data_IF_138994849229
#
_entry.id   IF_138994849229
#
_cell.length_a   1.000
_cell.length_b   1.000
_cell.length_c   1.000
_cell.angle_alpha   90.00
_cell.angle_beta   90.00
_cell.angle_gamma   90.00
#
_symmetry.space_group_name_H-M   'P 1'
#
loop_
_entity.id
_entity.type
_entity.pdbx_description
1 polymer ?
#
# COMPACT_ATOMS: atom_id res chain seq x y z
N UNK A 1 -12.86 -7.56 54.86
CA UNK A 1 -14.05 -7.19 53.88
C UNK A 1 -13.60 -5.95 53.05
N UNK A 2 -13.13 -4.75 53.41
CA UNK A 2 -12.82 -3.74 52.95
C UNK A 2 -11.27 -4.30 51.83
N UNK A 3 -10.17 -4.85 52.18
CA UNK A 3 -9.34 -4.81 51.57
C UNK A 3 -9.45 -5.99 50.22
N UNK A 4 -10.62 -6.80 50.26
CA UNK A 4 -10.73 -7.50 49.10
C UNK A 4 -11.47 -6.64 48.31
N UNK A 5 -12.47 -6.19 48.18
CA UNK A 5 -13.42 -5.26 47.56
C UNK A 5 -12.40 -3.87 46.76
N UNK A 6 -11.42 -3.65 47.81
CA UNK A 6 -10.69 -2.69 47.09
C UNK A 6 -9.58 -3.42 46.11
N UNK A 7 -9.00 -4.57 46.64
CA UNK A 7 -8.23 -5.12 45.30
C UNK A 7 -9.28 -5.58 43.71
N UNK A 8 -10.71 -5.94 44.27
CA UNK A 8 -11.47 -5.77 43.09
C UNK A 8 -11.73 -5.09 42.20
N UNK A 9 -12.05 -3.68 42.69
CA UNK A 9 -11.99 -2.68 42.02
C UNK A 9 -10.71 -2.05 41.76
N UNK A 10 -9.76 -2.34 41.92
CA UNK A 10 -8.27 -2.11 41.14
C UNK A 10 -8.01 -2.64 40.37
N UNK A 11 -8.79 -4.33 40.11
CA UNK A 11 -8.17 -5.47 38.87
C UNK A 11 -9.25 -4.96 37.97
N UNK A 12 -10.46 -4.43 38.07
CA UNK A 12 -11.68 -4.21 36.69
C UNK A 12 -11.52 -2.78 36.63
N UNK A 13 -10.92 -2.13 36.92
CA UNK A 13 -10.04 -0.82 36.59
C UNK A 13 -9.23 -0.62 35.85
N UNK A 14 -7.98 -1.45 36.08
CA UNK A 14 -6.90 -2.12 34.93
C UNK A 14 -7.25 -2.74 33.69
N UNK A 15 -8.83 -3.80 34.25
CA UNK A 15 -8.91 -4.11 33.28
C UNK A 15 -9.92 -3.90 32.19
N UNK A 16 -10.24 -2.55 32.25
CA UNK A 16 -10.82 -1.65 31.84
C UNK A 16 -10.41 -0.86 30.67
N UNK A 17 -9.23 -0.34 31.45
CA UNK A 17 -8.22 0.59 31.28
C UNK A 17 -7.56 -0.32 30.02
N UNK A 18 -6.98 -1.62 30.19
CA UNK A 18 -6.55 -2.23 28.90
C UNK A 18 -7.60 -2.60 27.76
N UNK A 19 -8.54 -2.87 28.26
CA UNK A 19 -9.19 -3.23 27.10
C UNK A 19 -9.67 -1.58 26.11
N UNK A 20 -10.05 -0.69 27.01
CA UNK A 20 -9.92 0.38 25.68
C UNK A 20 -8.81 0.68 25.26
N UNK A 21 -7.53 0.47 26.02
CA UNK A 21 -5.82 0.56 25.21
C UNK A 21 -6.37 0.10 23.95
N UNK A 22 -6.67 -0.99 24.07
CA UNK A 22 -6.40 -2.21 22.95
C UNK A 22 -8.10 -1.83 21.73
N UNK A 23 -8.87 -1.53 22.62
CA UNK A 23 -9.64 -0.92 21.17
C UNK A 23 -9.28 0.34 20.64
N UNK A 24 -8.83 1.51 21.42
CA UNK A 24 -8.16 2.33 20.65
C UNK A 24 -6.92 2.23 19.91
N UNK A 25 -6.25 1.42 19.94
CA UNK A 25 -5.16 1.13 19.46
C UNK A 25 -5.43 0.04 18.16
N UNK A 26 -6.39 -1.36 18.18
CA UNK A 26 -7.11 -1.52 16.79
C UNK A 26 -7.69 -0.31 15.72
N UNK A 27 -8.71 0.66 16.36
CA UNK A 27 -8.59 1.67 15.51
C UNK A 27 -8.17 2.73 14.88
N UNK A 28 -7.08 3.05 15.17
CA UNK A 28 -5.58 3.58 15.39
C UNK A 28 -5.00 3.23 14.22
N UNK A 29 -4.86 1.71 14.13
CA UNK A 29 -4.28 0.46 13.08
C UNK A 29 -4.94 0.30 11.93
N UNK A 30 -6.34 0.39 11.95
CA UNK A 30 -7.26 0.17 10.96
C UNK A 30 -7.63 1.68 10.42
N UNK A 31 -7.44 3.00 11.24
CA UNK A 31 -7.52 3.83 9.72
C UNK A 31 -5.91 3.99 9.44
N UNK A 32 -4.98 3.91 10.24
CA UNK A 32 -3.60 4.08 9.59
C UNK A 32 -3.52 3.05 8.18
N UNK A 33 -3.69 1.67 8.35
CA UNK A 33 -3.89 0.85 7.39
C UNK A 33 -5.07 1.00 6.58
N UNK A 34 -6.02 1.79 6.24
CA UNK A 34 -6.70 2.26 5.27
C UNK A 34 -6.24 3.71 4.89
N UNK A 35 -5.66 4.33 5.01
CA UNK A 35 -5.09 5.77 4.65
C UNK A 35 -4.10 4.79 3.82
N UNK A 36 -2.87 4.17 3.90
CA UNK A 36 -1.72 3.97 3.76
C UNK A 36 -2.01 2.46 3.17
N UNK A 37 -3.04 2.50 2.41
CA UNK A 37 -3.76 1.49 1.26
C UNK A 37 -2.43 1.03 0.09
N UNK A 38 -2.43 0.08 -0.19
CA UNK A 38 -1.57 -0.18 -1.52
C UNK A 38 -1.92 0.86 -2.84
N UNK A 39 -3.36 1.13 -2.53
CA UNK A 39 -3.83 1.81 -3.89
C UNK A 39 -3.53 3.15 -3.51
N UNK A 40 -3.07 3.49 -2.75
CA UNK A 40 -2.99 5.34 -2.57
C UNK A 40 -1.13 5.62 -3.12
N UNK A 41 -0.43 4.04 -2.91
CA UNK A 41 1.07 4.09 -2.69
C UNK A 41 1.59 4.83 -4.48
N UNK A 42 0.94 4.10 -5.21
CA UNK A 42 1.26 4.99 -6.59
C UNK A 42 1.25 6.48 -6.48
N UNK A 43 -0.38 6.97 -6.24
CA UNK A 43 -0.38 8.73 -6.12
C UNK A 43 0.50 9.09 -5.61
N UNK A 44 0.77 8.78 -4.36
CA UNK A 44 1.65 9.07 -3.54
C UNK A 44 3.12 9.29 -3.36
N UNK A 45 3.87 8.61 -4.87
CA UNK A 45 5.18 8.41 -5.53
C UNK A 45 4.72 9.60 -6.82
N UNK A 46 3.74 9.61 -6.93
CA UNK A 46 3.71 10.50 -8.55
C UNK A 46 3.59 12.09 -7.46
N UNK A 47 2.87 12.56 -6.20
CA UNK A 47 2.91 13.22 -5.69
C UNK A 47 4.77 13.95 -5.34
N UNK A 48 5.38 12.95 -4.57
CA UNK A 48 6.46 13.13 -4.12
C UNK A 48 7.44 13.54 -5.39
N UNK A 49 7.58 13.34 -6.41
CA UNK A 49 8.55 13.52 -8.07
C UNK A 49 8.43 14.63 -8.40
N UNK A 50 6.99 15.16 -8.09
CA UNK A 50 6.39 16.69 -8.38
C UNK A 50 7.52 17.22 -7.71
N UNK A 51 6.88 17.12 -6.18
CA UNK A 51 7.41 17.79 -5.76
C UNK A 51 8.76 18.16 -5.47
N UNK A 52 9.75 16.80 -5.64
CA UNK A 52 11.31 17.40 -5.23
C UNK A 52 11.90 17.43 -6.37
N UNK A 53 12.01 17.07 -7.98
CA UNK A 53 12.30 17.03 -8.81
C UNK A 53 12.19 18.18 -10.16
N UNK A 54 12.91 18.54 -11.10
CA UNK A 54 12.08 19.37 -11.85
C UNK A 54 11.05 19.64 -12.77
N UNK A 55 10.49 18.58 -12.67
CA UNK A 55 9.00 18.84 -12.58
C UNK A 55 8.28 18.96 -11.66
N UNK A 56 8.89 20.05 -10.63
CA UNK A 56 8.18 21.23 -9.60
C UNK A 56 7.72 22.16 -10.85
N UNK A 57 8.66 22.61 -11.65
CA UNK A 57 8.21 23.62 -12.59
C UNK A 57 7.20 23.50 -14.01
N UNK A 58 6.75 22.26 -13.91
CA UNK A 58 5.58 21.78 -15.03
C UNK A 58 4.27 22.94 -14.52
N UNK A 59 3.51 23.17 -15.65
CA UNK A 59 2.07 23.81 -15.22
C UNK A 59 1.09 23.21 -14.21
N UNK A 60 0.39 23.63 -12.85
CA UNK A 60 -0.02 22.98 -12.21
C UNK A 60 -1.32 22.32 -12.98
N UNK A 61 -1.90 23.00 -14.01
CA UNK A 61 -2.97 22.25 -14.89
C UNK A 61 -2.35 20.84 -15.09
N UNK A 62 -0.91 20.69 -15.77
CA UNK A 62 -0.73 19.69 -16.14
C UNK A 62 -0.32 18.26 -14.93
N UNK A 63 0.07 18.92 -14.19
CA UNK A 63 0.41 18.36 -12.57
C UNK A 63 -1.14 17.52 -12.16
N UNK A 64 -2.10 18.52 -11.72
CA UNK A 64 -3.47 17.83 -11.67
C UNK A 64 -4.10 16.63 -12.63
N UNK A 65 -4.13 17.19 -13.79
CA UNK A 65 -4.46 15.91 -14.75
C UNK A 65 -4.08 14.84 -13.87
N UNK A 66 -2.60 14.62 -14.35
CA UNK A 66 -1.69 13.80 -14.48
C UNK A 66 -1.97 12.96 -12.72
N UNK A 67 -2.25 13.74 -11.79
CA UNK A 67 -2.44 13.33 -10.47
C UNK A 67 -4.18 12.47 -10.18
N UNK A 68 -4.59 13.47 -10.98
CA UNK A 68 -6.14 12.89 -10.57
C UNK A 68 -6.36 11.76 -11.40
N UNK A 69 -5.96 11.69 -12.82
CA UNK A 69 -5.51 10.48 -13.86
C UNK A 69 -5.29 9.35 -12.76
N UNK A 70 -4.12 9.56 -12.53
CA UNK A 70 -3.69 8.04 -11.45
C UNK A 70 -4.44 8.22 -10.43
N UNK A 71 -4.89 9.04 -9.66
CA UNK A 71 -5.78 8.87 -8.11
C UNK A 71 -7.06 7.86 -8.77
N UNK A 72 -7.21 8.28 -9.76
CA UNK A 72 -8.91 7.49 -10.40
C UNK A 72 -8.56 6.70 -10.77
N UNK A 73 -7.56 5.77 -11.48
CA UNK A 73 -7.16 5.09 -11.95
C UNK A 73 -6.66 3.80 -11.10
N UNK A 74 -5.78 4.66 -10.11
CA UNK A 74 -5.24 3.63 -9.06
C UNK A 74 -6.03 3.20 -7.72
N UNK A 75 -7.16 4.22 -7.48
CA UNK A 75 -7.89 4.03 -6.19
C UNK A 75 -9.09 4.07 -6.43
N UNK A 76 -9.89 4.89 -7.21
CA UNK A 76 -11.60 4.94 -7.90
C UNK A 76 -11.75 3.63 -8.44
N UNK A 77 -10.99 3.41 -9.47
CA UNK A 77 -11.48 2.10 -10.67
C UNK A 77 -11.59 0.74 -9.68
N UNK A 78 -10.27 0.64 -8.92
CA UNK A 78 -9.88 -0.91 -8.11
C UNK A 78 -11.24 -1.14 -7.01
N UNK A 79 -11.09 0.17 -6.18
CA UNK A 79 -12.09 -0.39 -5.44
C UNK A 79 -13.39 -0.47 -5.56
N UNK A 80 -13.72 0.32 -6.93
CA UNK A 80 -15.46 0.31 -7.26
C UNK A 80 -15.88 -1.42 -7.80
N UNK A 81 -14.02 -1.70 -9.04
CA UNK A 81 -14.32 -3.21 -9.76
C UNK A 81 -14.30 -4.06 -8.36
N UNK A 82 -13.74 -4.21 -7.39
CA UNK A 82 -13.47 -4.98 -6.05
C UNK A 82 -14.90 -4.97 -5.56
N UNK A 83 -15.58 -3.67 -5.03
CA UNK A 83 -17.00 -3.84 -4.32
C UNK A 83 -18.12 -4.36 -5.90
N UNK A 84 -17.82 -4.06 -6.59
CA UNK A 84 -18.82 -4.45 -7.85
C UNK A 84 -18.70 -6.02 -8.10
N UNK A 85 -17.46 -6.37 -7.88
CA UNK A 85 -17.20 -8.22 -8.08
C UNK A 85 -17.55 -8.49 -6.52
N UNK A 86 -17.39 -8.16 -5.61
CA UNK A 86 -18.16 -8.80 -4.09
C UNK A 86 -19.68 -8.49 -4.63
N UNK A 87 -20.20 -7.88 -5.19
CA UNK A 87 -21.64 -7.95 -4.93
C UNK A 87 -22.70 -8.89 -5.72
N UNK A 88 -21.68 -8.94 -7.06
CA UNK A 88 -22.63 -9.80 -8.26
C UNK A 88 -22.04 -10.89 -8.02
N UNK A 89 -20.73 -11.27 -7.53
CA UNK A 89 -20.19 -12.74 -7.26
C UNK A 89 -19.78 -13.33 -5.86
N UNK A 90 -20.29 -12.66 -4.98
CA UNK A 90 -19.81 -12.59 -3.61
C UNK A 90 -20.78 -14.06 -3.12
N UNK A 91 -22.04 -13.98 -3.62
CA UNK A 91 -22.71 -15.05 -2.79
C UNK A 91 -21.74 -16.32 -3.54
N UNK A 92 -21.65 -16.71 -5.19
CA UNK A 92 -20.90 -17.68 -5.36
C UNK A 92 -20.00 -18.26 -4.86
N UNK A 93 -19.19 -16.91 -4.33
CA UNK A 93 -17.64 -17.30 -3.64
C UNK A 93 -17.34 -18.03 -2.04
N UNK A 94 -18.46 -18.37 -1.69
CA UNK A 94 -18.30 -18.90 -0.64
C UNK A 94 -18.33 -20.34 -0.53
N UNK A 95 -17.92 -21.37 -2.03
CA UNK A 95 -17.90 -22.75 -2.60
C UNK A 95 -16.51 -22.65 -2.71
N UNK A 96 -16.07 -21.58 -3.14
CA UNK A 96 -14.72 -21.38 -3.53
C UNK A 96 -13.53 -21.45 -2.63
N UNK A 97 -12.00 -22.17 -2.96
CA UNK A 97 -11.00 -22.26 -1.82
C UNK A 97 -10.30 -20.77 -1.55
N UNK A 98 -10.17 -20.68 -0.73
CA UNK A 98 -10.00 -19.48 0.20
C UNK A 98 -8.47 -18.59 -0.39
N UNK A 99 -8.33 -19.46 -1.36
CA UNK A 99 -6.80 -18.88 -2.07
C UNK A 99 -7.50 -18.47 -3.60
N UNK A 100 -8.16 -19.09 -3.96
CA UNK A 100 -8.97 -18.61 -5.33
C UNK A 100 -9.79 -17.40 -5.09
N UNK A 101 -10.12 -17.09 -4.52
CA UNK A 101 -10.76 -16.00 -3.90
C UNK A 101 -9.85 -14.46 -3.70
N UNK A 102 -8.83 -14.99 -3.23
CA UNK A 102 -7.64 -13.87 -3.60
C UNK A 102 -7.50 -13.22 -5.09
N UNK A 103 -7.13 -13.95 -5.25
CA UNK A 103 -6.50 -13.99 -7.37
C UNK A 103 -7.31 -13.17 -7.86
N UNK A 104 -9.05 -12.97 -7.71
CA UNK A 104 -9.32 -12.25 -8.24
C UNK A 104 -9.41 -10.73 -7.95
N UNK A 105 -9.54 -10.44 -6.90
CA UNK A 105 -8.87 -8.81 -6.63
C UNK A 105 -7.78 -8.56 -7.29
N UNK A 106 -6.59 -9.10 -6.83
CA UNK A 106 -5.13 -8.58 -7.82
C UNK A 106 -5.08 -9.00 -9.37
N UNK A 107 -6.54 -9.32 -9.95
CA UNK A 107 -5.93 -9.94 -10.98
C UNK A 107 -7.00 -8.24 -11.51
N UNK A 108 -8.07 -7.88 -11.25
CA UNK A 108 -8.92 -6.60 -11.17
C UNK A 108 -8.12 -5.11 -10.78
N UNK A 109 -7.29 -4.75 -9.86
CA UNK A 109 -6.24 -3.83 -9.63
C UNK A 109 -5.20 -4.08 -10.92
N UNK A 110 -4.39 -5.12 -11.59
CA UNK A 110 -3.74 -5.43 -12.53
C UNK A 110 -4.29 -4.50 -13.86
N UNK A 111 -5.66 -5.31 -14.07
CA UNK A 111 -6.00 -4.74 -14.94
C UNK A 111 -6.27 -2.94 -15.04
N UNK A 112 -6.83 -2.47 -13.96
CA UNK A 112 -7.07 -0.97 -13.83
C UNK A 112 -5.63 -0.10 -14.19
N UNK A 113 -4.52 -1.11 -13.43
CA UNK A 113 -2.88 -0.64 -13.21
C UNK A 113 -2.37 -0.42 -14.79
N UNK A 114 -2.85 -1.79 -15.68
CA UNK A 114 -2.27 -1.58 -17.12
C UNK A 114 -3.29 -0.32 -17.59
N UNK A 115 -4.46 -0.34 -17.20
CA UNK A 115 -5.26 0.80 -17.99
C UNK A 115 -4.53 2.07 -17.96
N UNK A 116 -4.28 2.42 -16.24
CA UNK A 116 -3.73 3.60 -15.90
C UNK A 116 -1.93 3.96 -16.85
N UNK A 117 -1.60 2.50 -16.87
CA UNK A 117 0.00 2.97 -17.73
C UNK A 117 -0.79 3.57 -19.43
N UNK A 118 -1.63 2.54 -19.97
CA UNK A 118 -2.18 2.60 -21.33
C UNK A 118 -2.24 4.58 -21.51
N UNK A 119 -3.26 4.76 -20.69
CA UNK A 119 -3.54 6.43 -20.76
C UNK A 119 -2.61 7.43 -20.25
N UNK A 120 -1.64 6.87 -19.71
CA UNK A 120 -0.51 7.88 -19.36
C UNK A 120 0.78 7.97 -20.00
N UNK A 121 0.46 7.23 -21.24
CA UNK A 121 0.83 6.71 -22.08
C UNK A 121 1.12 7.86 -23.15
N UNK A 122 -0.76 7.97 -23.50
CA UNK A 122 -1.62 8.51 -24.85
C UNK A 122 -1.67 10.02 -24.10
N UNK A 123 -1.20 10.24 -22.82
CA UNK A 123 -1.54 11.87 -22.14
C UNK A 123 0.42 12.52 -22.54
N UNK A 124 1.01 11.35 -23.11
CA UNK A 124 2.92 11.90 -23.59
C UNK A 124 3.13 12.30 -22.02
N UNK A 125 3.20 11.23 -20.88
CA UNK A 125 3.84 11.38 -19.76
C UNK A 125 5.15 10.68 -19.80
N UNK A 126 6.39 11.38 -19.44
CA UNK A 126 7.36 11.04 -19.38
C UNK A 126 7.42 9.97 -19.04
N UNK A 127 7.99 8.87 -19.62
CA UNK A 127 8.59 7.21 -19.62
C UNK A 127 8.80 6.98 -17.89
N UNK A 128 9.84 8.12 -17.45
CA UNK A 128 10.34 7.93 -16.12
C UNK A 128 9.21 7.67 -14.67
N UNK A 129 8.34 8.67 -15.42
CA UNK A 129 6.59 8.40 -14.30
C UNK A 129 5.85 7.63 -14.61
N UNK A 130 5.67 6.95 -16.09
CA UNK A 130 4.82 5.52 -16.20
C UNK A 130 5.40 4.57 -15.69
N UNK A 131 7.14 5.04 -15.69
CA UNK A 131 7.90 3.56 -14.50
C UNK A 131 7.22 3.24 -13.39
N UNK A 132 6.87 4.35 -12.91
CA UNK A 132 5.81 3.88 -11.11
C UNK A 132 4.93 3.06 -11.40
N UNK A 133 4.32 3.51 -12.21
CA UNK A 133 2.87 2.45 -12.54
C UNK A 133 3.59 0.89 -12.96
N UNK A 134 4.21 0.88 -14.00
CA UNK A 134 4.46 -0.41 -14.43
C UNK A 134 5.47 -1.37 -13.12
N UNK A 135 6.23 -0.59 -12.24
CA UNK A 135 6.82 -0.91 -10.99
C UNK A 135 5.76 -1.74 -9.92
N UNK A 136 4.70 -0.80 -9.84
CA UNK A 136 3.42 -1.32 -9.53
C UNK A 136 2.99 -2.40 -10.18
N UNK A 137 2.44 -2.92 -11.11
CA UNK A 137 2.31 -4.19 -12.02
C UNK A 137 2.69 -4.72 -11.46
N UNK A 138 4.19 -4.89 -11.58
CA UNK A 138 5.00 -6.04 -11.53
C UNK A 138 4.94 -6.21 -10.01
N UNK A 139 5.49 -5.44 -9.14
CA UNK A 139 5.00 -5.75 -7.66
C UNK A 139 3.85 -6.64 -7.38
N UNK A 140 2.40 -6.22 -7.86
CA UNK A 140 1.32 -6.63 -7.36
C UNK A 140 1.36 -8.51 -8.34
N UNK A 141 1.61 -7.84 -9.31
CA UNK A 141 2.01 -9.45 -10.31
C UNK A 141 3.10 -10.66 -9.48
N UNK A 142 3.60 -9.92 -8.79
CA UNK A 142 4.57 -10.50 -7.96
C UNK A 142 4.44 -11.57 -6.87
N UNK A 143 3.56 -10.14 -5.96
CA UNK A 143 2.70 -10.41 -4.99
C UNK A 143 1.44 -11.66 -4.77
N UNK A 144 1.22 -11.59 -6.23
CA UNK A 144 -0.37 -12.30 -6.72
C UNK A 144 0.69 -13.61 -6.75
N UNK A 145 1.07 -13.72 -7.26
CA UNK A 145 1.95 -15.23 -7.80
C UNK A 145 2.87 -16.09 -6.12
N UNK A 146 3.49 -15.29 -5.39
CA UNK A 146 3.99 -15.88 -3.90
C UNK A 146 2.72 -15.79 -3.29
N UNK A 147 1.41 -15.14 -3.34
CA UNK A 147 0.38 -15.70 -2.23
C UNK A 147 -0.50 -16.94 -2.99
N UNK A 148 -0.04 -17.26 -3.81
CA UNK A 148 -0.13 -18.80 -3.93
C UNK A 148 -0.13 -19.85 -2.77
N UNK A 149 1.58 -19.44 -2.61
CA UNK A 149 1.92 -20.36 -1.67
C UNK A 149 2.40 -19.72 -0.37
N UNK A 150 2.54 -18.86 -0.14
CA UNK A 150 3.18 -18.06 0.75
C UNK A 150 1.77 -16.52 1.03
N UNK A 151 1.52 -16.34 1.82
CA UNK A 151 0.47 -15.06 2.32
C UNK A 151 1.50 -14.56 2.34
N UNK A 152 1.16 -12.50 1.38
CA UNK A 152 2.13 -11.75 1.49
C UNK A 152 1.56 -10.55 1.88
N UNK A 153 1.87 -9.86 2.72
CA UNK A 153 1.35 -8.25 2.97
C UNK A 153 1.42 -7.23 1.98
N UNK A 154 0.18 -7.16 1.36
CA UNK A 154 0.55 -6.02 -0.05
C UNK A 154 0.87 -4.66 0.26
N UNK A 155 0.32 -4.43 1.42
CA UNK A 155 0.23 -2.95 2.46
C UNK A 155 1.79 -2.80 2.70
N UNK A 156 3.18 -3.32 3.08
CA UNK A 156 3.95 -3.50 3.68
C UNK A 156 4.75 -3.62 1.76
N UNK A 157 4.60 -4.80 1.27
CA UNK A 157 4.96 -4.80 -0.30
C UNK A 157 5.01 -3.22 -0.69
N UNK A 158 3.90 -2.43 -1.10
CA UNK A 158 3.90 -1.46 -1.52
C UNK A 158 4.67 -0.44 -0.34
N UNK A 159 4.94 -0.41 0.54
CA UNK A 159 5.65 0.37 1.34
C UNK A 159 7.51 0.38 0.72
N UNK A 160 7.63 -1.07 0.24
CA UNK A 160 8.94 -1.24 -0.50
C UNK A 160 9.14 -0.95 -0.93
N UNK A 161 7.71 -0.55 -1.92
CA UNK A 161 8.22 -0.15 -3.52
C UNK A 161 8.56 1.42 -3.67
N UNK A 162 7.64 1.98 -2.81
CA UNK A 162 8.14 3.30 -2.33
C UNK A 162 9.73 3.49 -2.19
N UNK A 163 9.99 3.10 -1.22
CA UNK A 163 11.60 2.71 -0.82
C UNK A 163 12.05 2.57 -2.23
N UNK A 164 11.87 1.35 -2.87
CA UNK A 164 12.99 1.21 -3.58
C UNK A 164 12.86 1.99 -4.75
N UNK A 165 11.75 3.03 -5.15
CA UNK A 165 11.53 3.94 -6.49
C UNK A 165 12.61 5.06 -5.96
N UNK A 166 12.42 5.43 -4.21
CA UNK A 166 12.79 6.79 -4.21
C UNK A 166 14.76 6.07 -4.55
N UNK A 167 15.17 4.86 -4.26
CA UNK A 167 16.76 5.09 -4.61
C UNK A 167 16.82 5.62 -5.76
N UNK A 168 16.61 4.66 -7.03
CA UNK A 168 17.01 4.51 -8.64
C UNK A 168 16.99 6.52 -8.56
N UNK A 169 15.55 7.03 -8.20
CA UNK A 169 15.12 8.24 -8.42
C UNK A 169 15.71 9.59 -8.31
N UNK A 170 16.82 8.91 -6.96
CA UNK A 170 17.67 10.01 -6.16
C UNK A 170 18.77 10.24 -6.77
N UNK A 171 19.31 9.32 -7.44
CA UNK A 171 20.68 9.43 -8.58
C UNK A 171 20.36 9.55 -9.61
N UNK A 172 19.26 9.42 -10.62
CA UNK A 172 18.70 9.67 -11.62
C UNK A 172 18.56 11.47 -11.34
N UNK A 173 18.09 11.66 -10.61
CA UNK A 173 17.30 12.81 -10.44
C UNK A 173 18.65 14.08 -9.28
N UNK A 174 19.69 13.62 -9.27
CA UNK A 174 20.68 14.13 -8.15
C UNK A 174 19.97 14.82 -7.11
N UNK A 175 18.83 14.12 -6.28
CA UNK A 175 18.61 14.83 -4.89
C UNK A 175 18.51 14.24 -3.69
N UNK A 176 18.60 14.94 -2.67
CA UNK A 176 18.72 14.04 -1.51
C UNK A 176 17.87 13.50 -1.07
N UNK A 177 17.50 12.16 -0.53
CA UNK A 177 16.46 11.27 -0.67
C UNK A 177 16.34 11.07 1.02
N UNK A 178 17.57 11.35 1.85
CA UNK A 178 17.54 10.78 3.42
C UNK A 178 16.27 11.25 4.48
N UNK A 179 15.79 12.51 3.98
CA UNK A 179 14.36 12.75 4.54
C UNK A 179 13.42 12.04 4.04
N UNK A 180 13.14 11.69 3.33
CA UNK A 180 11.97 11.12 2.46
C UNK A 180 12.21 9.53 3.11
N UNK A 181 13.51 8.72 2.90
CA UNK A 181 13.64 7.57 2.81
C UNK A 181 13.42 7.15 4.22
N UNK A 182 14.15 7.88 5.22
CA UNK A 182 13.98 7.41 6.82
C UNK A 182 12.24 7.88 7.34
N UNK A 183 11.49 8.60 6.89
CA UNK A 183 9.97 8.82 6.81
C UNK A 183 9.17 7.24 5.76
N UNK A 184 9.39 7.22 5.41
CA UNK A 184 9.00 6.06 4.88
C UNK A 184 9.51 4.68 5.18
N UNK A 185 10.55 4.63 5.82
CA UNK A 185 11.37 3.42 6.71
C UNK A 185 10.46 3.47 8.19
N UNK A 186 9.97 4.64 8.51
CA UNK A 186 9.01 4.72 9.83
C UNK A 186 8.03 4.29 9.60
N UNK A 187 7.51 4.69 8.11
CA UNK A 187 5.81 4.88 7.41
C UNK A 187 5.73 3.34 7.54
N UNK A 188 6.90 2.54 7.14
CA UNK A 188 6.49 1.01 6.62
C UNK A 188 6.64 0.15 8.17
N UNK A 189 7.75 0.08 8.52
CA UNK A 189 7.46 -0.30 10.38
C UNK A 189 6.04 -0.01 10.79
N UNK A 190 5.71 1.33 10.93
CA UNK A 190 4.09 1.59 12.01
C UNK A 190 3.38 0.86 10.90
N UNK A 191 2.90 0.53 9.80
CA UNK A 191 2.27 0.21 8.84
C UNK A 191 2.11 -1.63 8.90
N UNK A 192 3.54 -2.24 9.30
CA UNK A 192 3.64 -3.12 9.22
C UNK A 192 3.02 -3.97 10.76
N UNK A 193 3.64 -2.82 11.79
CA UNK A 193 2.97 -2.97 13.28
C UNK A 193 1.81 -3.38 13.10
N UNK A 194 0.65 -2.10 12.67
CA UNK A 194 -0.55 -1.63 12.66
C UNK A 194 -1.35 -3.23 11.99
N UNK A 195 -0.78 -3.79 10.69
CA UNK A 195 -0.92 -5.10 10.21
C UNK A 195 -0.99 -6.69 11.36
N UNK A 196 0.09 -6.02 12.11
CA UNK A 196 0.26 -7.65 13.46
C UNK A 196 -0.96 -7.63 14.46
N UNK A 197 -0.80 -5.89 14.76
CA UNK A 197 -1.89 -5.51 15.93
C UNK A 197 -3.08 -5.92 15.24
N UNK A 198 -3.44 -5.99 14.19
CA UNK A 198 -4.91 -6.43 13.86
C UNK A 198 -4.90 -7.89 13.32
N UNK A 199 -4.20 -8.43 13.41
CA UNK A 199 -3.54 -9.82 13.24
C UNK A 199 -4.54 -10.62 11.86
N UNK A 200 -3.91 -9.28 10.92
CA UNK A 200 -4.62 -9.56 9.33
C UNK A 200 -3.45 -10.34 8.78
N UNK A 201 -1.87 -10.71 9.31
CA UNK A 201 -0.86 -11.17 8.79
C UNK A 201 0.48 -11.16 9.98
N UNK A 202 1.20 -11.91 9.55
CA UNK A 202 2.17 -12.82 10.37
C UNK A 202 3.85 -11.63 10.30
N UNK A 203 4.32 -12.05 11.34
CA UNK A 203 5.87 -11.27 10.73
C UNK A 203 6.38 -12.08 10.10
N UNK A 204 6.74 -12.62 9.56
CA UNK A 204 6.81 -12.93 8.42
C UNK A 204 6.53 -13.12 6.77
N UNK A 205 5.14 -12.84 6.82
CA UNK A 205 4.54 -12.06 5.62
C UNK A 205 4.12 -10.37 5.54
N UNK A 206 4.40 -9.88 6.61
CA UNK A 206 4.77 -8.34 6.73
C UNK A 206 6.46 -8.02 6.11
N UNK A 207 7.54 -9.13 6.50
CA UNK A 207 8.99 -8.64 5.82
C UNK A 207 9.21 -9.06 4.62
N UNK A 208 8.51 -10.56 4.45
CA UNK A 208 8.62 -10.86 3.13
C UNK A 208 8.10 -9.76 2.03
N UNK A 209 6.66 -9.36 2.33
CA UNK A 209 6.09 -8.06 1.48
C UNK A 209 6.51 -7.11 1.32
N UNK A 210 7.81 -6.76 2.75
CA UNK A 210 8.51 -5.26 2.30
C UNK A 210 9.67 -5.78 1.64
N UNK A 211 10.27 -6.80 1.57
CA UNK A 211 11.58 -7.09 0.60
C UNK A 211 11.56 -7.52 -0.56
N UNK A 212 10.26 -8.08 -1.19
CA UNK A 212 9.73 -8.05 -2.35
C UNK A 212 8.91 -6.89 -2.92
N UNK A 213 8.48 -5.91 -1.87
CA UNK A 213 8.26 -4.53 -2.77
C UNK A 213 9.52 -3.71 -3.37
N UNK A 214 10.40 -3.86 -2.05
CA UNK A 214 11.71 -3.16 -1.99
C UNK A 214 12.84 -3.65 -3.38
N UNK A 215 12.81 -4.92 -3.65
CA UNK A 215 13.43 -5.84 -4.76
C UNK A 215 12.57 -5.28 -6.31
N UNK A 216 11.25 -5.13 -6.22
CA UNK A 216 10.92 -4.74 -7.46
C UNK A 216 10.68 -3.14 -7.36
N UNK A 217 10.81 -2.36 -6.47
CA UNK A 217 10.59 -0.83 -6.86
C UNK A 217 12.50 -0.54 -6.86
N UNK A 218 13.55 -1.53 -7.23
CA UNK A 218 14.81 -1.18 -7.59
C UNK A 218 14.80 -1.36 -8.90
N UNK A 219 14.36 -2.83 -9.20
CA UNK A 219 14.25 -3.58 -10.63
C UNK A 219 13.81 -2.65 -11.41
N UNK A 220 12.49 -2.13 -10.84
CA UNK A 220 11.09 -2.30 -11.72
C UNK A 220 11.44 -0.77 -12.17
N UNK A 221 12.34 0.38 -11.62
CA UNK A 221 13.40 1.77 -12.33
C UNK A 221 14.01 1.47 -13.27
N UNK A 222 15.43 0.38 -12.80
CA UNK A 222 16.99 -0.06 -13.11
C UNK A 222 16.32 -0.51 -15.05
N UNK A 223 15.47 -1.09 -15.03
CA UNK A 223 14.84 -2.19 -16.23
C UNK A 223 14.61 -1.14 -17.22
N UNK A 224 13.78 0.02 -17.08
CA UNK A 224 12.98 1.02 -17.75
C UNK A 224 14.45 2.18 -17.89
#
# INVERSE_FOLDING_TARGET
>A
MIIMEEKENIVTENTEKETFKEKTLKTASRILSAVFSPFIMPTLSFLLLYLFTYLAFMPLIYKGIVIGAVYLLTVCIPLLLIYLYQRFFGKGMQELSERKKRFAPYALVGISYCTCAIILYRLYVPHYLSAIIITFIFCMMTCGLLNLKWKVSTHTASCGVMIGILLPYSVIFQFNPLGWLSGFILLSGLIGTARLILQRNTLFEVILGFVVGLFCGINGILFI
#
